data_IF_236862730757
#
_entry.id   IF_236862730757
#
_cell.length_a   1.000
_cell.length_b   1.000
_cell.length_c   1.000
_cell.angle_alpha   90.00
_cell.angle_beta   90.00
_cell.angle_gamma   90.00
#
_symmetry.space_group_name_H-M   'P 1'
#
loop_
_entity.id
_entity.type
_entity.pdbx_description
1 polymer ?
#
# COMPACT_ATOMS: atom_id res chain seq x y z
N UNK A 1 2.47 -16.38 17.41
CA UNK A 1 2.29 -15.35 16.43
C UNK A 1 2.73 -16.28 14.96
N UNK A 2 1.45 -16.79 14.35
CA UNK A 2 1.35 -17.33 13.30
C UNK A 2 0.70 -15.73 12.17
N UNK A 3 2.02 -15.82 10.89
CA UNK A 3 1.45 -14.87 10.08
C UNK A 3 1.17 -15.85 8.87
N UNK A 4 0.52 -15.39 7.89
CA UNK A 4 0.05 -16.02 7.06
C UNK A 4 -0.67 -14.75 5.97
N UNK A 5 -0.20 -15.18 4.15
CA UNK A 5 -0.29 -14.27 3.80
C UNK A 5 -0.90 -15.04 2.25
N UNK A 6 -1.32 -14.33 1.23
CA UNK A 6 -1.96 -15.04 0.17
C UNK A 6 -1.42 -13.98 -0.95
N UNK A 7 -1.14 -14.43 -1.89
CA UNK A 7 0.13 -13.43 -3.06
C UNK A 7 -0.30 -14.36 -4.56
N UNK A 8 -0.32 -13.51 -5.22
CA UNK A 8 -0.87 -13.79 -6.95
C UNK A 8 0.77 -12.77 -7.86
N UNK A 9 1.94 -13.52 -7.51
CA UNK A 9 2.38 -14.66 -7.22
C UNK A 9 3.15 -14.20 -6.32
N UNK A 10 3.78 -15.61 -5.32
CA UNK A 10 4.55 -14.98 -3.82
C UNK A 10 5.94 -14.37 -4.95
N UNK A 11 6.38 -13.09 -4.38
CA UNK A 11 7.37 -12.27 -4.91
C UNK A 11 8.97 -12.71 -4.50
N UNK A 12 8.60 -13.02 -3.04
CA UNK A 12 9.90 -13.69 -2.12
C UNK A 12 9.63 -14.17 -1.34
N UNK A 13 9.92 -15.74 -0.85
CA UNK A 13 9.80 -16.49 0.34
C UNK A 13 10.81 -16.12 1.59
N UNK A 14 9.72 -15.80 3.00
CA UNK A 14 10.50 -15.54 4.07
C UNK A 14 10.15 -16.61 4.73
N UNK A 15 11.33 -16.95 5.38
CA UNK A 15 11.49 -18.03 6.49
C UNK A 15 10.31 -17.42 7.66
N UNK A 16 9.75 -18.97 7.78
CA UNK A 16 8.80 -18.34 9.08
C UNK A 16 7.51 -17.70 8.86
N UNK A 17 7.23 -17.26 7.47
CA UNK A 17 5.74 -16.86 7.19
C UNK A 17 5.24 -17.86 6.06
N UNK A 18 3.92 -18.13 6.44
CA UNK A 18 2.95 -19.30 5.75
C UNK A 18 2.41 -18.44 4.64
N UNK A 19 3.10 -18.67 3.85
CA UNK A 19 2.86 -18.16 2.31
C UNK A 19 2.27 -19.02 0.70
N UNK A 20 0.99 -18.43 1.43
CA UNK A 20 0.04 -19.08 0.06
C UNK A 20 0.37 -18.52 -1.10
N UNK A 21 0.25 -18.95 -2.50
CA UNK A 21 0.49 -18.39 -3.74
C UNK A 21 -0.92 -19.00 -4.42
N UNK A 22 -2.15 -18.15 -5.19
CA UNK A 22 -3.15 -18.21 -5.89
C UNK A 22 -2.72 -19.32 -7.05
N UNK A 23 -3.78 -20.08 -7.30
CA UNK A 23 -3.66 -20.91 -8.13
C UNK A 23 -5.30 -21.23 -8.93
N UNK A 24 -5.27 -20.85 -9.76
CA UNK A 24 -6.37 -20.28 -9.92
C UNK A 24 -7.26 -22.19 -10.90
N UNK A 25 -5.96 -22.44 -11.75
CA UNK A 25 -6.27 -24.15 -12.04
C UNK A 25 -6.90 -24.89 -11.24
N UNK A 26 -6.16 -25.04 -9.94
CA UNK A 26 -6.23 -25.73 -8.94
C UNK A 26 -7.64 -25.40 -8.02
N UNK A 27 -8.27 -23.99 -8.09
CA UNK A 27 -9.30 -23.71 -7.30
C UNK A 27 -8.98 -22.76 -6.28
N UNK A 28 -8.05 -22.60 -5.82
CA UNK A 28 -7.26 -21.62 -5.30
C UNK A 28 -7.36 -20.36 -5.71
N UNK A 29 -8.33 -19.36 -5.02
CA UNK A 29 -8.57 -18.03 -4.97
C UNK A 29 -8.59 -17.37 -4.24
N UNK A 30 -8.16 -15.78 -4.12
CA UNK A 30 -8.27 -15.41 -2.96
C UNK A 30 -9.66 -15.44 -2.40
N UNK A 31 -10.51 -15.86 -2.09
CA UNK A 31 -11.57 -15.95 -1.52
C UNK A 31 -11.45 -17.37 -0.45
N UNK A 32 -11.18 -18.50 -1.77
CA UNK A 32 -11.04 -20.08 -1.09
C UNK A 32 -9.82 -20.51 -0.03
N UNK A 33 -8.77 -19.03 -0.37
CA UNK A 33 -7.50 -19.26 0.48
C UNK A 33 -7.53 -18.49 1.26
N UNK A 34 -8.02 -17.31 1.61
CA UNK A 34 -8.34 -16.24 2.26
C UNK A 34 -9.60 -17.54 3.85
N UNK A 35 -10.27 -17.76 3.09
CA UNK A 35 -11.42 -18.71 4.24
C UNK A 35 -10.89 -19.88 4.80
N UNK A 36 -9.51 -20.54 4.57
CA UNK A 36 -8.72 -21.47 4.36
C UNK A 36 -7.89 -21.27 6.03
N UNK A 37 -7.27 -19.99 5.64
CA UNK A 37 -6.66 -19.06 6.73
C UNK A 37 -7.31 -18.99 7.62
N UNK A 38 -8.49 -18.28 8.27
CA UNK A 38 -9.06 -18.35 8.54
C UNK A 38 -9.40 -19.71 9.77
N UNK A 39 -9.38 -20.84 9.34
CA UNK A 39 -9.13 -21.92 10.66
C UNK A 39 -7.65 -22.24 10.74
N UNK A 40 -6.66 -21.82 10.26
CA UNK A 40 -5.04 -21.72 10.82
C UNK A 40 -5.20 -21.14 12.17
N UNK A 41 -5.86 -20.70 13.16
CA UNK A 41 -5.67 -19.34 14.01
C UNK A 41 -4.61 -18.56 13.47
N UNK A 42 -4.81 -17.68 12.94
CA UNK A 42 -3.61 -16.62 12.24
C UNK A 42 -3.69 -15.45 13.43
N UNK A 43 -2.54 -14.73 13.82
CA UNK A 43 -2.28 -13.59 14.87
C UNK A 43 -2.53 -12.25 13.60
N UNK A 44 -1.84 -12.80 11.92
CA UNK A 44 -1.61 -11.37 11.18
C UNK A 44 -2.05 -12.22 9.63
N UNK A 45 -2.85 -11.70 8.73
CA UNK A 45 -2.89 -12.01 7.66
C UNK A 45 -2.78 -10.88 6.95
N UNK A 46 -1.87 -11.56 5.67
CA UNK A 46 -1.44 -10.55 4.59
C UNK A 46 -2.45 -11.00 3.29
N UNK A 47 -3.17 -10.33 2.51
CA UNK A 47 -3.51 -10.20 1.25
C UNK A 47 -3.22 -9.35 0.22
N UNK A 48 -2.45 -10.34 -0.79
CA UNK A 48 -1.48 -9.16 -2.08
C UNK A 48 -2.15 -8.21 -1.95
N UNK A 49 -3.19 -8.35 -2.57
CA UNK A 49 -4.16 -7.00 -2.89
C UNK A 49 -5.99 -7.43 -2.74
N UNK A 50 -6.59 -6.58 -2.93
CA UNK A 50 -8.07 -6.45 -2.81
C UNK A 50 -8.39 -6.31 -4.33
N UNK A 51 -9.41 -7.44 -5.23
CA UNK A 51 -9.54 -7.10 -6.46
C UNK A 51 -11.27 -6.91 -6.48
N UNK A 52 -11.65 -7.38 -5.22
CA UNK A 52 -12.99 -7.80 -5.52
C UNK A 52 -13.89 -7.42 -4.22
N UNK A 53 -14.89 -7.36 -4.70
CA UNK A 53 -15.76 -7.12 -2.76
C UNK A 53 -15.96 -8.40 -2.28
N UNK A 54 -15.81 -9.35 -2.43
CA UNK A 54 -16.05 -10.88 -1.77
C UNK A 54 -14.67 -11.13 -0.86
N UNK A 55 -13.37 -10.87 -1.68
CA UNK A 55 -12.35 -10.72 -1.02
C UNK A 55 -12.04 -9.11 0.52
N UNK A 56 -12.67 -8.42 0.34
CA UNK A 56 -12.80 -7.22 0.77
C UNK A 56 -13.79 -7.70 1.94
N UNK A 57 -15.15 -8.31 1.94
CA UNK A 57 -16.16 -8.57 2.95
C UNK A 57 -15.31 -9.80 3.70
N UNK A 58 -14.76 -10.65 3.32
CA UNK A 58 -14.05 -11.67 4.12
C UNK A 58 -12.86 -10.88 4.70
N UNK A 59 -12.27 -10.10 4.52
CA UNK A 59 -10.72 -9.24 4.58
C UNK A 59 -11.43 -8.37 6.18
N UNK A 60 -12.50 -7.60 5.72
CA UNK A 60 -12.65 -6.56 7.23
C UNK A 60 -13.49 -7.69 8.32
N UNK A 61 -13.93 -8.45 7.95
CA UNK A 61 -15.00 -9.42 8.55
C UNK A 61 -14.08 -10.10 9.10
N UNK A 62 -12.78 -10.37 9.19
CA UNK A 62 -11.44 -11.43 9.87
C UNK A 62 -10.77 -9.78 10.64
N UNK A 63 -11.35 -9.02 10.17
CA UNK A 63 -10.50 -7.46 11.19
C UNK A 63 -10.89 -7.57 11.95
N UNK A 64 -12.64 -7.62 12.26
CA UNK A 64 -13.34 -7.44 12.91
C UNK A 64 -13.22 -8.58 13.92
N UNK A 65 -12.73 -9.85 13.56
CA UNK A 65 -12.57 -10.67 15.07
C UNK A 65 -11.53 -10.89 15.14
N UNK A 66 -10.84 -9.94 15.42
CA UNK A 66 -9.55 -9.55 16.01
C UNK A 66 -7.91 -9.88 15.47
N UNK A 67 -8.24 -10.17 13.80
CA UNK A 67 -7.20 -10.76 13.27
C UNK A 67 -6.51 -9.44 13.08
N UNK A 68 -5.05 -8.68 12.56
CA UNK A 68 -4.86 -7.83 11.87
C UNK A 68 -4.66 -8.23 10.67
N UNK A 69 -5.05 -7.33 9.69
CA UNK A 69 -5.18 -7.71 8.15
C UNK A 69 -4.71 -6.87 7.36
N UNK A 70 -3.63 -6.57 6.49
CA UNK A 70 -2.85 -6.04 5.56
C UNK A 70 -3.00 -6.20 4.16
N UNK A 71 -3.84 -5.40 3.37
CA UNK A 71 -3.37 -5.62 2.21
C UNK A 71 -3.39 -4.48 0.98
N UNK A 72 -3.71 -4.39 -0.42
CA UNK A 72 -3.09 -3.25 -1.21
C UNK A 72 -4.85 -3.13 -1.55
N UNK A 73 -4.34 -2.03 -2.26
CA UNK A 73 -5.24 -1.28 -3.39
C UNK A 73 -4.65 -0.27 -4.36
N UNK A 74 -4.76 -0.79 -5.11
CA UNK A 74 -4.48 0.38 -6.27
C UNK A 74 -5.35 1.98 -6.72
N UNK A 75 -5.40 2.74 -5.42
CA UNK A 75 -5.80 4.32 -5.55
C UNK A 75 -4.76 5.10 -6.02
N UNK A 76 -5.26 5.94 -6.05
CA UNK A 76 -3.87 7.34 -5.74
C UNK A 76 -3.84 8.32 -5.26
N UNK A 77 -4.87 8.33 -3.96
CA UNK A 77 -4.94 8.69 -2.77
C UNK A 77 -5.21 7.93 -1.81
N UNK A 78 -5.41 8.14 -0.19
CA UNK A 78 -5.68 7.55 0.49
C UNK A 78 -7.45 7.67 0.60
N UNK A 79 -7.70 8.83 0.42
CA UNK A 79 -9.51 9.35 0.32
C UNK A 79 -9.95 8.17 -0.58
N UNK A 80 -9.45 7.97 -2.23
CA UNK A 80 -9.90 7.28 -3.07
C UNK A 80 -10.27 5.90 -3.01
N UNK A 81 -8.96 5.53 -1.69
CA UNK A 81 -9.04 3.85 -0.96
C UNK A 81 -10.80 3.25 -0.21
N UNK A 82 -10.99 4.20 0.10
CA UNK A 82 -12.22 4.58 1.07
C UNK A 82 -13.35 4.59 0.09
N UNK A 83 -13.66 5.36 -0.89
CA UNK A 83 -14.47 5.19 -1.91
C UNK A 83 -14.49 4.07 -2.88
N UNK A 84 -13.16 3.20 -3.25
CA UNK A 84 -13.19 1.92 -4.26
C UNK A 84 -13.31 1.05 -3.25
N UNK A 85 -13.47 0.96 -1.66
CA UNK A 85 -14.01 -0.21 -1.04
C UNK A 85 -15.64 -0.12 -1.13
N UNK A 86 -16.21 1.53 -0.85
CA UNK A 86 -17.46 1.19 -0.63
C UNK A 86 -18.24 1.02 -2.46
N UNK A 87 -17.46 1.30 -3.71
CA UNK A 87 -17.64 0.72 -4.86
C UNK A 87 -17.52 -0.55 -5.15
N UNK A 88 -16.27 -1.77 -4.46
CA UNK A 88 -16.64 -3.11 -4.42
C UNK A 88 -18.12 -3.59 -3.53
N UNK A 89 -18.58 -2.85 -2.78
CA UNK A 89 -20.07 -3.12 -2.14
C UNK A 89 -20.07 -2.96 -0.56
N UNK A 90 -18.56 -2.69 -0.08
CA UNK A 90 -18.60 -3.06 1.21
C UNK A 90 -19.28 -1.80 1.80
N UNK A 91 -20.24 -2.22 2.70
CA UNK A 91 -20.69 -1.21 3.71
C UNK A 91 -19.28 -0.19 4.61
N UNK A 92 -20.61 1.51 4.80
CA UNK A 92 -19.34 2.08 5.08
C UNK A 92 -19.04 1.74 6.62
N UNK A 93 -20.30 1.51 7.28
CA UNK A 93 -19.86 1.09 8.56
C UNK A 93 -19.15 0.00 9.19
N UNK A 94 -19.04 -1.28 8.24
CA UNK A 94 -17.76 -2.16 8.00
C UNK A 94 -16.18 -1.29 8.35
N UNK A 95 -16.40 -0.40 6.50
CA UNK A 95 -14.85 0.37 6.67
C UNK A 95 -14.76 0.73 8.42
N UNK A 96 -15.83 1.41 8.50
CA UNK A 96 -15.45 2.70 9.59
C UNK A 96 -15.37 1.94 11.04
N UNK A 97 -15.50 0.82 11.18
CA UNK A 97 -15.37 -0.39 12.54
C UNK A 97 -13.91 -1.05 12.61
N UNK A 98 -13.32 -1.44 11.01
CA UNK A 98 -12.08 -2.40 11.24
C UNK A 98 -11.51 -1.55 10.53
N UNK A 99 -11.46 -0.54 9.54
CA UNK A 99 -10.23 0.59 9.14
C UNK A 99 -9.63 0.92 10.20
N UNK A 100 -7.95 0.65 10.29
CA UNK A 100 -6.83 1.53 11.15
C UNK A 100 -6.33 2.47 10.78
N UNK A 101 -5.51 2.30 9.12
CA UNK A 101 -4.87 2.88 8.72
C UNK A 101 -4.81 2.65 7.01
N UNK A 102 -4.57 3.93 6.11
CA UNK A 102 -3.95 4.20 5.10
C UNK A 102 -3.35 4.75 4.96
N UNK A 103 -1.99 4.05 4.12
CA UNK A 103 -0.75 4.61 3.74
C UNK A 103 -0.37 4.96 2.06
N UNK A 104 -0.57 5.71 2.19
CA UNK A 104 -0.70 5.86 0.27
C UNK A 104 1.21 6.06 0.15
N UNK A 105 1.16 5.16 -0.82
CA UNK A 105 3.25 5.18 -1.18
C UNK A 105 3.20 5.52 -2.65
N UNK A 106 4.47 6.74 -2.31
CA UNK A 106 5.02 6.77 -3.41
C UNK A 106 6.29 6.75 -3.89
N UNK A 107 6.42 6.12 -5.02
CA UNK A 107 8.73 5.89 -5.05
C UNK A 107 8.79 7.15 -5.75
N UNK A 108 10.16 7.39 -5.46
CA UNK A 108 10.93 8.67 -5.76
C UNK A 108 12.59 7.75 -6.98
N UNK A 109 13.07 8.31 -7.51
CA UNK A 109 13.88 7.99 -7.69
C UNK A 109 15.03 8.80 -6.74
N UNK A 110 16.48 8.56 -6.02
CA UNK A 110 17.23 8.95 -5.64
C UNK A 110 18.19 9.45 -6.71
N UNK A 111 18.49 11.06 -6.33
CA UNK A 111 19.61 11.60 -7.49
C UNK A 111 21.13 10.82 -6.84
N UNK A 112 21.94 10.72 -8.21
CA UNK A 112 23.23 9.94 -8.03
C UNK A 112 24.04 10.81 -7.02
N UNK A 113 24.74 9.87 -5.98
CA UNK A 113 25.75 10.93 -5.58
C UNK A 113 26.90 11.40 -6.15
N UNK A 114 27.36 11.01 -7.30
CA UNK A 114 28.44 11.68 -7.98
C UNK A 114 28.10 12.93 -8.93
N UNK A 115 26.80 12.50 -9.64
CA UNK A 115 26.87 14.10 -10.53
C UNK A 115 25.41 14.66 -9.85
N UNK A 116 24.77 15.05 -8.85
CA UNK A 116 24.20 15.81 -8.17
C UNK A 116 24.72 17.21 -8.16
N UNK A 117 23.63 18.21 -8.66
CA UNK A 117 23.98 19.14 -8.65
C UNK A 117 23.35 20.25 -7.60
N UNK A 118 23.55 21.06 -6.75
CA UNK A 118 22.73 21.61 -6.10
C UNK A 118 22.21 22.97 -7.25
N UNK A 119 20.89 23.03 -7.67
CA UNK A 119 20.26 23.57 -8.02
C UNK A 119 20.14 25.11 -7.19
N UNK A 120 20.42 26.46 -8.60
CA UNK A 120 20.80 27.59 -8.18
C UNK A 120 19.70 28.53 -7.52
N UNK A 121 18.65 28.17 -7.55
CA UNK A 121 17.19 28.77 -7.83
C UNK A 121 16.04 27.98 -6.38
N UNK A 122 15.61 28.37 -5.66
CA UNK A 122 14.74 28.03 -5.14
C UNK A 122 13.32 27.61 -5.43
N UNK A 123 13.25 26.01 -5.76
CA UNK A 123 12.21 25.63 -5.90
C UNK A 123 10.97 26.32 -4.82
N UNK A 124 9.86 27.04 -5.74
CA UNK A 124 8.70 27.32 -5.22
C UNK A 124 8.08 25.84 -5.01
N UNK A 125 7.10 25.15 -3.96
CA UNK A 125 6.61 24.58 -3.95
C UNK A 125 5.07 25.37 -3.66
N UNK A 126 4.16 24.81 -4.37
CA UNK A 126 2.62 25.23 -4.41
C UNK A 126 2.48 25.01 -3.09
N UNK A 127 1.72 25.47 -2.34
CA UNK A 127 1.25 25.62 -1.14
C UNK A 127 0.53 25.04 -0.46
N UNK A 128 -0.03 24.16 -1.67
CA UNK A 128 -1.27 23.14 -1.68
C UNK A 128 -0.17 21.74 -1.75
N UNK A 129 0.79 21.82 -2.23
CA UNK A 129 1.71 20.75 -1.93
C UNK A 129 2.62 20.21 -0.95
N UNK A 130 2.99 22.05 -0.46
CA UNK A 130 3.28 21.70 1.08
C UNK A 130 3.67 23.28 1.90
N UNK A 131 3.30 23.03 2.93
CA UNK A 131 2.73 24.75 3.48
C UNK A 131 3.87 25.38 4.23
N UNK A 132 5.04 24.95 4.45
CA UNK A 132 6.27 25.47 4.67
C UNK A 132 6.93 25.63 3.69
N UNK A 133 8.60 26.33 3.82
CA UNK A 133 9.47 26.34 3.19
C UNK A 133 10.48 25.42 3.00
N UNK A 134 10.58 24.69 2.25
CA UNK A 134 11.50 23.30 2.25
C UNK A 134 12.99 23.54 3.21
N UNK A 135 13.79 23.00 3.82
CA UNK A 135 15.03 23.61 4.38
C UNK A 135 15.54 23.15 3.33
N UNK A 136 16.73 24.17 3.48
CA UNK A 136 17.99 23.99 2.37
C UNK A 136 18.81 22.55 2.61
N UNK A 137 18.55 21.67 1.75
CA UNK A 137 19.18 20.36 1.89
C UNK A 137 21.05 20.19 2.21
N UNK A 138 20.89 21.33 2.53
CA UNK A 138 22.91 21.53 2.87
C UNK A 138 23.44 20.95 4.13
N UNK A 139 22.01 20.83 5.45
CA UNK A 139 22.14 20.33 6.63
C UNK A 139 21.42 19.40 7.66
N UNK A 140 20.73 18.53 6.35
CA UNK A 140 19.89 17.42 6.67
C UNK A 140 20.79 16.36 6.24
N UNK A 141 20.71 15.37 7.84
CA UNK A 141 21.58 13.66 6.66
C UNK A 141 20.79 13.28 6.00
N UNK A 142 20.98 13.41 4.89
CA UNK A 142 21.16 12.46 3.69
C UNK A 142 18.90 11.55 3.50
N UNK A 143 18.35 12.68 4.00
CA UNK A 143 16.99 11.79 3.21
C UNK A 143 16.86 12.31 1.75
N UNK A 144 17.21 11.24 1.06
CA UNK A 144 17.27 11.43 0.09
C UNK A 144 15.99 11.54 -0.92
N UNK A 145 15.17 12.40 -0.52
CA UNK A 145 13.93 12.95 -1.37
C UNK A 145 14.45 13.57 -2.68
N UNK A 146 14.17 13.16 -4.02
CA UNK A 146 14.14 13.41 -5.45
C UNK A 146 12.49 14.55 -5.52
N UNK A 147 12.37 15.98 -5.29
CA UNK A 147 11.27 16.73 -6.08
C UNK A 147 11.10 16.23 -6.99
N UNK A 148 9.82 15.84 -6.51
CA UNK A 148 8.85 15.61 -7.68
C UNK A 148 8.63 16.19 -8.73
N UNK A 149 9.20 15.67 -10.10
CA UNK A 149 8.72 16.39 -11.45
C UNK A 149 7.09 16.09 -11.93
N UNK A 150 6.36 17.40 -11.64
CA UNK A 150 5.35 17.41 -12.41
C UNK A 150 5.52 18.32 -13.58
N UNK A 151 5.98 18.01 -14.86
CA UNK A 151 6.15 18.53 -16.27
C UNK A 151 7.60 19.69 -16.13
N UNK A 152 8.44 18.58 -16.88
CA UNK A 152 9.69 19.47 -17.25
C UNK A 152 10.92 18.46 -17.85
N UNK A 153 10.73 17.25 -18.25
CA UNK A 153 11.89 16.27 -18.73
C UNK A 153 12.11 16.63 -19.86
N UNK A 154 13.36 16.98 -20.04
CA UNK A 154 13.85 16.98 -22.18
C UNK A 154 13.87 15.15 -22.01
N UNK A 155 13.23 15.22 -23.42
CA UNK A 155 13.45 14.01 -24.11
C UNK A 155 14.94 13.21 -24.17
N UNK A 156 14.87 12.02 -23.16
CA UNK A 156 15.26 10.75 -23.70
C UNK A 156 15.35 10.04 -22.14
N UNK A 157 14.49 9.54 -21.94
CA UNK A 157 14.29 8.14 -20.98
C UNK A 157 13.01 7.75 -21.20
N UNK A 158 12.48 6.59 -21.67
CA UNK A 158 11.45 5.30 -21.82
C UNK A 158 11.48 4.93 -20.68
N UNK A 159 9.85 4.92 -20.07
CA UNK A 159 9.57 3.98 -18.89
C UNK A 159 9.76 4.54 -17.12
N UNK A 160 8.78 5.72 -17.06
CA UNK A 160 8.16 6.05 -15.73
C UNK A 160 6.83 4.67 -15.08
N UNK A 161 7.38 3.63 -14.54
CA UNK A 161 6.36 3.05 -14.15
C UNK A 161 6.50 3.30 -12.34
N UNK A 162 5.53 4.35 -12.25
CA UNK A 162 4.74 4.58 -11.03
C UNK A 162 3.57 3.46 -10.64
N UNK A 163 4.28 2.38 -10.29
CA UNK A 163 3.15 1.46 -9.32
C UNK A 163 2.69 2.28 -8.22
N UNK A 164 1.26 3.00 -8.07
CA UNK A 164 0.50 3.46 -6.95
C UNK A 164 0.05 2.46 -6.36
N UNK A 165 0.70 2.39 -4.71
CA UNK A 165 -0.34 1.37 -3.95
C UNK A 165 -0.85 1.96 -2.91
N UNK A 166 -1.89 1.45 -2.07
CA UNK A 166 -2.17 2.06 -1.12
C UNK A 166 -2.30 1.27 -0.38
N UNK A 167 -1.45 0.88 1.09
CA UNK A 167 -1.53 -0.31 1.38
C UNK A 167 -2.69 -0.17 2.77
N UNK A 168 -3.97 -0.95 3.09
CA UNK A 168 -4.42 -1.27 3.76
C UNK A 168 -4.46 -1.54 4.77
N UNK A 169 -4.19 -0.99 6.68
CA UNK A 169 -4.54 -2.28 7.58
C UNK A 169 -5.70 -2.20 8.02
N UNK A 170 -6.47 -3.39 8.23
CA UNK A 170 -7.64 -3.31 9.43
C UNK A 170 -7.24 -4.27 10.39
N UNK A 171 -7.40 -3.92 11.60
CA UNK A 171 -7.65 -3.87 12.81
C UNK A 171 -8.71 -3.43 14.03
N UNK A 172 -9.97 -4.09 14.46
CA UNK A 172 -10.50 -3.78 15.45
C UNK A 172 -10.01 -3.19 16.59
N UNK A 173 -10.07 -1.68 16.66
CA UNK A 173 -9.70 -0.91 18.38
C UNK A 173 -10.31 -1.39 19.09
N UNK A 174 -9.90 -2.92 19.96
CA UNK A 174 -9.89 -3.30 21.32
C UNK A 174 -9.50 -2.36 22.12
N UNK A 175 -10.70 -1.40 22.77
CA UNK A 175 -10.62 -0.51 24.18
C UNK A 175 -9.54 -1.15 24.90
#
# INVERSE_FOLDING_TARGET
MNLCSVEDPVEIPVEGLNQTQIHPRAGLTFQSVLRALLRQDPDIIMVGEIRDGETAEIAIKAAQTGHLVLSTLHTNSTSETLIRLQQMGVARWMISSALTLVVAQRLVRKLCPYCRHIAAESVSLPAALWPTTLPPLASAPVANVATTDFMGVPRSSRFCLLRRIATVAYQQCNR
#
